data_IF_745823503802
#
_entry.id   IF_745823503802
#
_cell.length_a   1.000
_cell.length_b   1.000
_cell.length_c   1.000
_cell.angle_alpha   90.00
_cell.angle_beta   90.00
_cell.angle_gamma   90.00
#
_symmetry.space_group_name_H-M   'P 1'
#
loop_
_entity.id
_entity.type
_entity.pdbx_description
1 polymer ?
#
# COMPACT_ATOMS: atom_id res chain seq x y z
N UNK A 1 -21.01 -13.58 -14.49
CA UNK A 1 -21.00 -13.55 -13.96
C UNK A 1 -20.39 -12.71 -14.18
N UNK A 2 -20.68 -12.81 -14.14
CA UNK A 2 -20.56 -12.34 -13.21
C UNK A 2 -20.33 -12.24 -13.95
N UNK A 3 -19.74 -11.90 -13.54
CA UNK A 3 -19.46 -11.67 -13.67
C UNK A 3 -18.45 -11.48 -13.52
N UNK A 4 -18.23 -11.08 -14.46
CA UNK A 4 -17.08 -11.33 -15.21
C UNK A 4 -16.67 -10.60 -14.09
N UNK A 5 -15.58 -9.81 -14.82
CA UNK A 5 -14.72 -8.94 -14.24
C UNK A 5 -14.96 -9.03 -12.49
N UNK A 6 -15.66 -9.23 -12.59
CA UNK A 6 -16.16 -9.01 -11.20
C UNK A 6 -15.41 -10.24 -10.02
N UNK A 7 -15.00 -11.55 -10.88
CA UNK A 7 -14.60 -12.39 -10.11
C UNK A 7 -13.13 -11.34 -9.36
N UNK A 8 -12.49 -11.10 -10.24
CA UNK A 8 -11.32 -10.52 -10.13
C UNK A 8 -11.15 -9.07 -8.81
N UNK A 9 -12.31 -8.61 -9.12
CA UNK A 9 -12.73 -7.67 -9.02
C UNK A 9 -12.77 -7.79 -7.47
N UNK A 10 -13.35 -8.69 -7.01
CA UNK A 10 -13.86 -9.32 -5.38
C UNK A 10 -12.49 -10.03 -4.96
N UNK A 11 -11.66 -9.74 -5.71
CA UNK A 11 -10.48 -10.99 -4.85
C UNK A 11 -9.05 -9.87 -4.38
N UNK A 12 -8.96 -9.93 -3.32
CA UNK A 12 -8.06 -9.05 -2.24
C UNK A 12 -7.03 -9.08 -2.46
N UNK A 13 -6.49 -7.95 -2.52
CA UNK A 13 -5.06 -7.95 -2.04
C UNK A 13 -4.26 -7.30 -0.71
N UNK A 14 -3.64 -7.96 -0.22
CA UNK A 14 -3.40 -7.37 1.35
C UNK A 14 -1.96 -7.38 1.22
N UNK A 15 -1.32 -6.43 1.48
CA UNK A 15 0.13 -6.30 1.75
C UNK A 15 -0.10 -6.44 3.15
N UNK A 16 0.99 -7.06 3.80
CA UNK A 16 1.29 -7.28 5.27
C UNK A 16 3.00 -6.84 5.21
N UNK A 17 3.26 -5.67 6.35
CA UNK A 17 4.65 -5.25 6.82
C UNK A 17 4.54 -5.60 8.16
N UNK A 18 5.48 -5.74 8.22
CA UNK A 18 5.40 -6.70 10.02
C UNK A 18 6.71 -6.39 10.59
N UNK A 19 7.34 -5.86 11.83
CA UNK A 19 8.65 -6.04 12.35
C UNK A 19 8.06 -4.94 12.93
N UNK A 20 9.30 -5.15 14.58
CA UNK A 20 9.35 -4.89 15.93
C UNK A 20 8.13 -4.21 16.40
N UNK A 21 7.13 -5.09 16.82
CA UNK A 21 6.32 -5.35 17.30
C UNK A 21 5.05 -3.98 16.40
N UNK A 22 4.87 -4.01 15.27
CA UNK A 22 4.30 -2.68 14.36
C UNK A 22 3.65 -3.89 13.44
N UNK A 23 2.44 -3.34 12.76
CA UNK A 23 2.47 -3.89 11.74
C UNK A 23 1.51 -2.88 10.82
N UNK A 24 1.37 -3.02 9.59
CA UNK A 24 0.73 -2.04 8.45
C UNK A 24 0.46 -3.16 7.70
N UNK A 25 -1.01 -3.34 7.22
CA UNK A 25 -1.90 -3.81 6.41
C UNK A 25 -2.23 -3.14 5.24
N UNK A 26 -2.19 -3.29 4.14
CA UNK A 26 -2.96 -2.50 3.10
C UNK A 26 -3.90 -3.38 2.35
N UNK A 27 -5.08 -3.36 2.00
CA UNK A 27 -6.24 -4.29 1.47
C UNK A 27 -6.37 -3.78 0.14
N UNK A 28 -6.15 -4.25 -0.90
CA UNK A 28 -7.11 -3.38 -2.07
C UNK A 28 -8.10 -4.56 -2.20
N UNK A 29 -9.30 -3.64 -2.71
CA UNK A 29 -10.42 -4.63 -2.92
C UNK A 29 -10.87 -3.50 -4.88
N UNK A 30 -9.73 -3.83 -5.29
CA UNK A 30 -10.25 -3.47 -6.66
C UNK A 30 -10.85 -2.02 -7.49
N UNK A 31 -11.57 -2.50 -7.88
CA UNK A 31 -11.45 -0.65 -8.99
C UNK A 31 -12.61 -0.41 -8.16
N UNK A 32 -13.06 1.02 -7.83
CA UNK A 32 -14.08 1.74 -7.22
C UNK A 32 -15.09 1.89 -8.36
N UNK A 33 -14.71 2.16 -9.95
CA UNK A 33 -15.27 2.18 -10.74
C UNK A 33 -14.95 1.56 -12.14
N UNK A 34 -15.00 -0.06 -12.55
CA UNK A 34 -14.42 -0.79 -13.24
C UNK A 34 -15.10 -0.45 -14.55
N UNK A 35 -15.87 0.01 -14.74
CA UNK A 35 -16.75 -0.32 -16.26
C UNK A 35 -17.10 1.50 -16.81
N UNK A 36 -15.86 2.45 -15.91
CA UNK A 36 -15.72 4.05 -16.07
C UNK A 36 -14.99 3.83 -17.12
N UNK A 37 -15.59 4.84 -18.15
CA UNK A 37 -14.77 5.69 -19.64
C UNK A 37 -13.38 6.41 -19.54
N UNK A 38 -13.16 7.09 -18.45
CA UNK A 38 -12.15 7.68 -17.71
C UNK A 38 -11.03 7.02 -17.13
N UNK A 39 -9.70 6.22 -17.85
CA UNK A 39 -8.88 5.83 -17.54
C UNK A 39 -8.37 5.71 -15.78
N UNK A 40 -8.30 7.04 -14.82
CA UNK A 40 -8.11 7.62 -13.53
C UNK A 40 -8.72 6.61 -12.66
N UNK A 41 -10.56 6.69 -13.30
CA UNK A 41 -11.54 6.28 -12.44
C UNK A 41 -11.64 4.96 -12.40
N UNK A 42 -10.88 4.13 -13.47
CA UNK A 42 -11.11 2.92 -13.50
C UNK A 42 -10.10 2.20 -12.65
N UNK A 43 -8.65 3.00 -12.63
CA UNK A 43 -7.93 2.63 -11.90
C UNK A 43 -7.84 2.71 -10.62
N UNK A 44 -8.20 3.55 -10.04
CA UNK A 44 -9.04 4.02 -8.86
C UNK A 44 -9.37 2.61 -7.85
N UNK A 45 -8.73 2.35 -6.87
CA UNK A 45 -8.91 1.23 -5.89
C UNK A 45 -9.96 1.44 -4.52
N UNK A 46 -10.48 1.12 -4.17
CA UNK A 46 -10.96 1.22 -3.19
C UNK A 46 -10.23 0.18 -2.11
N UNK A 47 -9.31 1.02 -0.74
CA UNK A 47 -8.19 0.61 -0.15
C UNK A 47 -8.81 0.24 1.58
N UNK A 48 -8.48 -0.75 2.10
CA UNK A 48 -8.39 -0.47 3.63
C UNK A 48 -6.78 -0.38 4.16
N UNK A 49 -6.66 0.66 5.42
CA UNK A 49 -5.36 0.75 5.97
C UNK A 49 -5.49 0.73 7.35
N UNK A 50 -4.61 -0.69 7.48
CA UNK A 50 -5.01 -1.17 9.16
C UNK A 50 -3.50 -0.53 9.88
N UNK A 51 -3.42 0.30 10.93
CA UNK A 51 -2.21 0.51 11.77
C UNK A 51 -1.89 -0.08 13.09
N UNK A 52 -1.32 -1.11 13.19
CA UNK A 52 -1.35 -1.58 14.80
C UNK A 52 0.30 -1.44 15.33
N UNK A 53 0.10 -1.03 16.41
CA UNK A 53 1.53 -1.03 17.27
C UNK A 53 0.99 -1.43 18.81
N UNK A 54 2.07 -1.40 19.79
CA UNK A 54 1.64 -2.26 21.37
C UNK A 54 0.18 -1.07 21.80
N UNK A 55 0.28 -0.09 21.47
CA UNK A 55 -1.16 0.79 22.23
C UNK A 55 -1.79 1.80 21.15
N UNK A 56 -1.52 1.68 20.26
CA UNK A 56 -2.03 2.07 18.90
C UNK A 56 -2.93 1.03 17.89
N UNK A 57 -3.90 1.67 17.50
CA UNK A 57 -4.64 1.16 16.36
C UNK A 57 -5.40 1.96 15.40
N UNK A 58 -5.45 1.85 14.04
CA UNK A 58 -6.60 2.80 13.22
C UNK A 58 -6.75 2.22 12.44
N UNK A 59 -7.67 2.39 11.92
CA UNK A 59 -8.18 1.43 10.31
C UNK A 59 -8.54 3.12 9.66
N UNK A 60 -8.64 3.18 8.05
CA UNK A 60 -8.98 3.60 7.49
C UNK A 60 -9.40 2.90 5.98
N UNK A 61 -10.14 3.63 6.06
CA UNK A 61 -11.16 2.23 4.52
C UNK A 61 -11.54 3.85 3.36
N UNK A 62 -11.26 3.64 2.10
CA UNK A 62 -11.71 4.99 1.48
C UNK A 62 -10.74 4.37 -0.24
N UNK A 63 -10.99 5.23 -0.88
CA UNK A 63 -10.28 5.40 -2.27
C UNK A 63 -8.82 6.27 -1.60
N UNK A 64 -7.45 5.26 -2.46
CA UNK A 64 -6.17 5.43 -1.96
C UNK A 64 -5.36 5.31 -3.15
N UNK A 65 -5.31 4.39 -3.66
CA UNK A 65 -4.11 3.78 -4.53
C UNK A 65 -4.73 3.64 -5.95
N UNK A 66 -3.83 3.80 -6.82
CA UNK A 66 -4.26 3.23 -8.35
C UNK A 66 -3.78 2.30 -8.15
N UNK A 67 -4.25 1.46 -9.38
CA UNK A 67 -3.41 -0.13 -9.41
C UNK A 67 -2.31 -0.36 -10.14
N UNK A 68 -2.21 1.04 -11.11
CA UNK A 68 -0.94 1.39 -11.99
C UNK A 68 -0.14 1.82 -10.61
N UNK A 69 0.00 2.37 -9.73
CA UNK A 69 0.62 2.53 -8.81
C UNK A 69 1.31 1.46 -7.84
N UNK A 70 -0.09 0.54 -7.31
CA UNK A 70 0.52 -0.47 -6.77
C UNK A 70 1.46 -1.50 -7.52
N UNK A 71 1.24 -1.70 -8.64
CA UNK A 71 2.15 -2.52 -9.51
C UNK A 71 3.59 -2.28 -9.65
N UNK A 72 3.35 -0.39 -10.29
CA UNK A 72 4.81 0.18 -10.06
C UNK A 72 6.05 0.04 -8.95
N UNK A 73 4.70 -0.22 -7.40
CA UNK A 73 5.58 -0.35 -6.19
C UNK A 73 6.45 -1.34 -6.14
N UNK A 74 5.13 -2.62 -6.76
CA UNK A 74 5.53 -3.89 -6.92
C UNK A 74 7.23 -4.08 -7.55
N UNK A 75 7.25 -3.30 -9.16
CA UNK A 75 8.28 -3.23 -9.53
C UNK A 75 9.63 -2.80 -8.74
N UNK A 76 9.31 -1.90 -7.81
CA UNK A 76 10.58 -0.77 -7.65
C UNK A 76 11.08 -1.92 -6.02
N UNK A 77 9.94 -2.29 -5.36
CA UNK A 77 10.47 -3.32 -4.62
C UNK A 77 11.36 -4.17 -4.99
N UNK A 78 11.09 -4.68 -6.24
CA UNK A 78 11.51 -5.92 -6.85
C UNK A 78 13.47 -5.98 -7.03
N UNK A 79 13.45 -4.27 -7.77
CA UNK A 79 14.35 -3.61 -7.78
C UNK A 79 15.13 -3.68 -6.67
N UNK A 80 14.62 -2.74 -5.65
CA UNK A 80 15.24 -2.86 -4.07
C UNK A 80 15.91 -3.88 -3.60
N UNK A 81 15.14 -5.80 -3.67
CA UNK A 81 15.85 -6.55 -3.31
C UNK A 81 16.80 -6.71 -3.86
N UNK A 82 16.95 -6.66 -5.14
CA UNK A 82 17.98 -6.78 -6.18
C UNK A 82 19.10 -5.57 -5.97
N UNK A 83 19.06 -4.63 -5.25
CA UNK A 83 19.64 -3.63 -4.41
C UNK A 83 20.47 -2.99 -5.61
N UNK A 84 19.39 -2.39 -6.76
CA UNK A 84 19.48 -1.81 -8.05
C UNK A 84 19.15 -0.13 -7.36
N UNK A 85 18.08 0.11 -6.45
CA UNK A 85 17.66 0.84 -5.83
C UNK A 85 17.90 1.04 -4.56
N UNK A 86 17.69 2.20 -3.65
CA UNK A 86 17.89 2.19 -2.57
C UNK A 86 16.47 2.59 -1.84
N UNK A 87 15.73 2.91 -2.45
CA UNK A 87 13.98 3.05 -2.16
C UNK A 87 12.68 2.95 -2.81
N UNK A 88 11.74 2.21 -2.21
CA UNK A 88 10.70 2.31 -3.43
C UNK A 88 9.26 3.04 -2.14
N UNK A 89 8.93 3.75 -3.04
CA UNK A 89 7.81 4.93 -2.49
C UNK A 89 6.84 4.31 -2.94
N UNK A 90 4.97 4.23 -2.31
CA UNK A 90 3.89 4.36 -2.57
C UNK A 90 3.17 5.35 -1.66
N UNK A 91 2.50 6.11 -2.78
CA UNK A 91 1.91 7.57 -2.61
C UNK A 91 0.44 7.90 -3.05
N UNK A 92 0.10 8.19 -2.23
CA UNK A 92 -1.97 8.39 -2.72
C UNK A 92 -1.96 9.10 -3.49
N UNK A 93 -2.55 9.67 -4.33
CA UNK A 93 -3.12 10.86 -5.57
C UNK A 93 -3.76 11.80 -4.06
N UNK A 94 -4.94 11.44 -3.68
CA UNK A 94 -5.39 12.22 -2.93
C UNK A 94 -5.76 12.50 -1.60
N UNK A 95 -5.13 11.74 -0.95
CA UNK A 95 -4.66 11.31 0.64
C UNK A 95 -3.63 11.36 0.82
N UNK A 96 -3.14 12.09 2.16
CA UNK A 96 -1.84 12.73 2.07
C UNK A 96 -1.34 11.27 2.98
N UNK A 97 -1.30 10.13 2.37
CA UNK A 97 -0.32 8.79 2.47
C UNK A 97 0.47 8.32 1.91
N UNK A 98 2.17 8.22 2.40
CA UNK A 98 3.01 7.66 1.90
C UNK A 98 4.02 6.75 2.28
N UNK A 99 3.81 5.89 1.74
CA UNK A 99 4.54 4.29 2.43
C UNK A 99 6.36 4.50 1.28
N UNK A 100 7.27 3.74 2.08
CA UNK A 100 8.66 3.86 1.94
C UNK A 100 8.90 2.66 2.45
N UNK A 101 10.19 1.99 1.59
CA UNK A 101 10.70 1.02 1.75
C UNK A 101 12.11 1.52 1.42
N UNK A 102 13.21 1.68 2.29
CA UNK A 102 14.33 2.19 2.05
C UNK A 102 15.33 0.84 2.63
N UNK A 103 16.21 0.53 1.80
CA UNK A 103 17.55 -0.31 1.80
C UNK A 103 18.27 0.05 2.67
N UNK A 104 18.90 0.43 3.72
CA UNK A 104 19.47 0.91 4.67
C UNK A 104 21.03 -0.09 5.21
N UNK A 105 21.94 0.02 4.20
CA UNK A 105 22.97 -1.66 4.08
C UNK A 105 22.60 -2.67 3.95
N UNK A 106 22.37 -3.83 4.61
CA UNK A 106 21.85 -4.60 4.18
C UNK A 106 20.29 -4.97 4.66
N UNK A 107 19.53 -3.90 5.39
CA UNK A 107 18.59 -3.92 5.98
C UNK A 107 17.18 -2.53 5.79
N UNK A 108 16.18 -3.57 5.82
CA UNK A 108 14.67 -2.80 5.14
C UNK A 108 14.12 -1.81 6.07
N UNK A 109 14.03 -0.65 5.80
CA UNK A 109 13.27 0.45 6.69
C UNK A 109 12.11 0.89 6.16
N UNK A 110 11.24 0.57 6.66
CA UNK A 110 9.73 0.98 6.40
C UNK A 110 9.44 2.40 7.01
N UNK A 111 9.05 3.49 6.22
CA UNK A 111 8.49 4.64 6.76
C UNK A 111 7.52 4.87 6.06
N UNK A 112 6.31 5.07 7.17
CA UNK A 112 4.57 5.49 6.86
C UNK A 112 4.44 6.72 7.17
N UNK A 113 3.93 7.48 6.48
CA UNK A 113 3.44 8.84 7.22
C UNK A 113 1.89 8.86 6.28
N UNK A 114 1.37 9.53 7.66
CA UNK A 114 -0.14 9.73 7.11
C UNK A 114 -1.20 10.93 7.33
N UNK A 115 -1.28 12.07 6.94
CA UNK A 115 -1.92 13.41 7.31
C UNK A 115 -3.39 12.96 6.60
N UNK A 116 -4.11 14.11 7.81
CA UNK A 116 -5.53 14.09 7.69
C UNK A 116 -5.95 15.21 8.05
N UNK A 117 -6.90 15.50 7.28
CA UNK A 117 -7.61 17.23 7.58
C UNK A 117 -9.00 16.94 7.55
N UNK A 118 -9.29 16.96 9.03
CA UNK A 118 -10.95 16.96 9.32
C UNK A 118 -11.73 18.20 8.67
N UNK A 119 -12.73 17.86 8.90
CA UNK A 119 -13.96 19.00 8.38
C UNK A 119 -13.82 20.13 9.83
N UNK A 120 -13.44 20.06 10.53
CA UNK A 120 -13.53 21.48 11.87
C UNK A 120 -11.86 22.16 11.56
N UNK A 121 -11.06 22.04 10.43
CA UNK A 121 -10.03 22.25 10.45
C UNK A 121 -8.79 21.87 11.11
N UNK A 122 -9.12 20.58 11.54
CA UNK A 122 -7.79 20.10 12.45
C UNK A 122 -7.26 18.92 11.84
N UNK A 123 -5.93 19.67 12.05
CA UNK A 123 -4.98 18.15 11.57
C UNK A 123 -4.07 17.51 12.20
N UNK A 124 -4.28 16.20 11.78
CA UNK A 124 -3.09 15.02 12.43
C UNK A 124 -2.65 14.79 11.58
N UNK A 125 -1.28 14.13 12.18
CA UNK A 125 -0.29 13.42 11.59
C UNK A 125 0.01 11.65 12.13
N UNK A 126 0.25 10.80 11.68
CA UNK A 126 1.00 9.95 12.17
C UNK A 126 2.27 9.45 11.36
N UNK A 127 3.13 9.28 12.21
CA UNK A 127 4.23 9.15 11.19
C UNK A 127 4.80 8.02 12.02
N UNK A 128 5.84 6.74 11.68
CA UNK A 128 6.18 5.73 11.95
C UNK A 128 7.14 5.22 10.98
N UNK A 129 8.32 4.31 11.99
CA UNK A 129 9.48 3.46 11.12
C UNK A 129 9.68 2.68 11.57
N UNK A 130 10.35 1.53 10.93
CA UNK A 130 9.93 -0.30 11.35
C UNK A 130 11.08 -0.69 10.56
N UNK A 131 11.87 -1.30 11.02
CA UNK A 131 12.73 -2.38 10.39
C UNK A 131 11.67 -3.77 9.83
N UNK A 132 12.31 -3.81 8.88
CA UNK A 132 11.47 -5.73 8.52
C UNK A 132 12.42 -6.56 7.86
N UNK A 133 12.46 -7.46 7.88
CA UNK A 133 13.19 -8.92 7.59
C UNK A 133 12.98 -8.48 6.02
N UNK A 134 13.90 -9.26 4.94
CA UNK A 134 13.90 -9.33 3.96
C UNK A 134 12.53 -10.17 3.50
N UNK A 135 12.26 -10.85 4.06
CA UNK A 135 11.46 -11.68 3.61
C UNK A 135 9.47 -11.39 3.66
N UNK A 136 9.86 -10.43 4.30
CA UNK A 136 8.57 -9.21 4.60
C UNK A 136 8.40 -8.67 3.44
N UNK A 137 9.37 -7.86 2.95
CA UNK A 137 9.89 -7.41 1.65
C UNK A 137 9.05 -8.19 0.39
N UNK A 138 10.10 -9.97 0.22
CA UNK A 138 9.98 -10.42 -0.63
C UNK A 138 8.33 -11.52 -1.15
N UNK A 139 7.60 -10.99 0.41
CA UNK A 139 5.66 -11.56 0.26
C UNK A 139 5.49 -10.65 -0.67
N UNK A 140 5.69 -9.54 -0.37
CA UNK A 140 4.69 -8.29 -0.57
C UNK A 140 4.69 -8.15 -2.05
N UNK A 141 6.16 -8.40 -2.03
CA UNK A 141 6.71 -7.94 -3.56
C UNK A 141 5.95 -9.18 -4.90
N UNK A 142 6.20 -10.57 -4.10
CA UNK A 142 5.23 -11.67 -4.73
C UNK A 142 4.21 -11.54 -5.03
N UNK A 143 3.61 -10.89 -3.55
CA UNK A 143 1.78 -10.39 -3.33
C UNK A 143 1.62 -9.70 -4.82
N UNK A 144 2.12 -8.72 -4.96
CA UNK A 144 1.41 -7.66 -5.81
C UNK A 144 2.00 -8.42 -7.09
N UNK A 145 3.12 -9.26 -7.83
CA UNK A 145 2.97 -9.75 -8.60
C UNK A 145 2.52 -10.90 -9.32
N UNK A 146 2.00 -11.33 -8.09
CA UNK A 146 1.00 -12.49 -8.51
C UNK A 146 -0.85 -12.28 -8.94
N UNK A 147 -0.89 -11.26 -8.21
CA UNK A 147 -2.11 -10.54 -8.35
C UNK A 147 -2.83 -9.91 -9.77
N UNK A 148 -1.58 -9.17 -10.07
CA UNK A 148 -1.30 -7.94 -11.20
C UNK A 148 -0.56 -8.80 -12.55
N UNK A 149 -0.26 -9.81 -12.46
CA UNK A 149 0.42 -9.99 -13.73
C UNK A 149 -0.35 -11.26 -14.19
#
# INVERSE_FOLDING_TARGET
MEEGGMVEIGKELELVFLGDEKKIIIVSFGSMYPNDDEMYLRDLQLNRLAISSNNFHYEYKGPMFLTSEIIGFGKKLEALLRKEIKEAVLSADEEEIEFEVKLKRDRFLVCFTFVKNDLINEKWEYETSFWVEAKIVEEVCYTIKKIYV
#
